data_IF_920489685398
#
_entry.id   IF_920489685398
#
_cell.length_a   1.000
_cell.length_b   1.000
_cell.length_c   1.000
_cell.angle_alpha   90.00
_cell.angle_beta   90.00
_cell.angle_gamma   90.00
#
_symmetry.space_group_name_H-M   'P 1'
#
loop_
_entity.id
_entity.type
_entity.pdbx_description
1 polymer ?
#
# COMPACT_ATOMS: atom_id res chain seq x y z
N UNK A 1 7.77 -6.16 -1.39
CA UNK A 1 7.33 -6.04 -3.05
C UNK A 1 5.86 -7.16 -2.31
N UNK A 2 4.67 -6.45 -2.76
CA UNK A 2 3.62 -7.88 -2.78
C UNK A 2 3.78 -8.61 -4.40
N UNK A 3 4.81 -9.54 -4.13
CA UNK A 3 5.56 -10.08 -4.92
C UNK A 3 5.10 -11.53 -5.34
N UNK A 4 4.37 -12.22 -4.32
CA UNK A 4 3.80 -13.59 -3.64
C UNK A 4 2.68 -13.59 -4.58
N UNK A 5 2.54 -14.94 -5.06
CA UNK A 5 1.63 -15.58 -5.73
C UNK A 5 0.10 -15.46 -4.72
N UNK A 6 -0.72 -14.41 -4.99
CA UNK A 6 -2.05 -14.37 -4.22
C UNK A 6 -2.81 -15.94 -4.08
N UNK A 7 -2.69 -16.24 -2.62
CA UNK A 7 -3.39 -17.55 -2.57
C UNK A 7 -5.08 -17.52 -2.32
N UNK A 8 -6.09 -18.13 -3.13
CA UNK A 8 -7.31 -18.01 -2.66
C UNK A 8 -7.77 -18.82 -1.20
N UNK A 9 -8.82 -18.36 0.17
CA UNK A 9 -9.22 -19.29 0.44
C UNK A 9 -10.88 -19.07 0.69
N UNK A 10 -11.59 -19.75 0.68
CA UNK A 10 -13.30 -19.97 0.91
C UNK A 10 -13.30 -19.63 2.34
N UNK A 11 -14.23 -18.66 2.84
CA UNK A 11 -14.65 -18.39 4.40
C UNK A 11 -14.77 -19.87 4.76
N UNK A 12 -15.20 -20.32 4.96
CA UNK A 12 -15.06 -21.70 5.35
C UNK A 12 -14.00 -22.35 6.03
N UNK A 13 -13.28 -22.45 4.93
CA UNK A 13 -11.90 -22.29 5.14
C UNK A 13 -11.08 -21.85 5.83
N UNK A 14 -11.35 -20.63 5.83
CA UNK A 14 -10.24 -19.38 6.77
C UNK A 14 -11.30 -19.67 8.00
N UNK A 15 -12.35 -19.83 7.91
CA UNK A 15 -13.03 -20.06 9.54
C UNK A 15 -12.56 -20.91 10.15
N UNK A 16 -12.18 -22.32 9.56
CA UNK A 16 -11.54 -23.59 10.18
C UNK A 16 -10.21 -23.74 10.14
N UNK A 17 -9.56 -22.96 9.24
CA UNK A 17 -7.82 -22.69 9.14
C UNK A 17 -7.33 -21.59 9.62
N UNK A 18 -7.81 -20.85 10.66
CA UNK A 18 -6.96 -19.58 10.30
C UNK A 18 -5.68 -19.25 10.69
N UNK A 19 -5.28 -20.25 11.32
CA UNK A 19 -4.08 -20.23 11.77
C UNK A 19 -2.60 -20.48 10.20
N UNK A 20 -3.28 -21.36 9.14
CA UNK A 20 -3.32 -21.79 8.08
C UNK A 20 -2.72 -20.48 7.16
N UNK A 21 -4.05 -19.86 7.02
CA UNK A 21 -4.19 -18.16 6.34
C UNK A 21 -2.93 -17.34 6.87
N UNK A 22 -3.00 -16.90 8.55
CA UNK A 22 -1.86 -16.27 8.81
C UNK A 22 -0.85 -17.19 8.53
N UNK A 23 -0.36 -18.00 8.45
CA UNK A 23 0.99 -18.24 7.89
C UNK A 23 1.36 -18.53 6.90
N UNK A 24 0.66 -18.42 5.87
CA UNK A 24 0.70 -17.72 4.83
C UNK A 24 1.26 -16.56 4.55
N UNK A 25 0.43 -15.44 4.95
CA UNK A 25 0.22 -13.96 5.25
C UNK A 25 1.67 -13.82 5.86
N UNK A 26 2.05 -14.29 6.87
CA UNK A 26 3.32 -14.28 7.64
C UNK A 26 4.37 -14.71 6.69
N UNK A 27 4.29 -15.59 5.48
CA UNK A 27 5.62 -15.75 4.81
C UNK A 27 5.09 -14.84 3.17
N UNK A 28 4.70 -13.24 3.83
CA UNK A 28 4.83 -12.84 2.54
C UNK A 28 3.83 -12.84 1.29
N UNK A 29 2.46 -14.13 1.72
CA UNK A 29 1.67 -14.28 0.70
C UNK A 29 0.49 -14.34 1.01
N UNK A 30 -0.11 -12.95 0.70
CA UNK A 30 -1.75 -12.67 0.44
C UNK A 30 -2.25 -13.41 0.24
N UNK A 31 -3.67 -13.82 1.31
CA UNK A 31 -4.70 -14.54 1.01
C UNK A 31 -5.89 -13.74 1.08
N UNK A 32 -6.83 -14.04 -0.19
CA UNK A 32 -8.21 -14.07 -0.79
C UNK A 32 -8.82 -15.01 -0.44
N UNK A 33 -9.84 -14.10 0.75
CA UNK A 33 -10.95 -14.56 1.12
C UNK A 33 -12.16 -14.32 0.35
N UNK A 34 -12.89 -15.73 -0.16
CA UNK A 34 -14.00 -15.48 -0.90
C UNK A 34 -15.43 -16.43 -0.26
N UNK A 35 -16.57 -15.25 -0.76
CA UNK A 35 -17.73 -15.57 0.24
C UNK A 35 -18.75 -15.82 -0.71
N UNK A 36 -19.73 -17.01 -1.19
CA UNK A 36 -20.29 -17.44 -2.38
C UNK A 36 -19.40 -16.68 -3.60
N UNK A 37 -18.61 -16.86 -4.22
CA UNK A 37 -17.68 -17.14 -5.14
C UNK A 37 -17.27 -15.29 -5.25
N UNK A 38 -17.40 -14.46 -4.28
CA UNK A 38 -16.84 -13.13 -4.68
C UNK A 38 -15.84 -12.76 -3.87
N UNK A 39 -14.59 -12.07 -3.96
CA UNK A 39 -13.67 -11.41 -2.68
C UNK A 39 -14.47 -10.75 -2.05
N UNK A 40 -14.23 -10.99 -1.35
CA UNK A 40 -14.32 -10.46 0.27
C UNK A 40 -14.21 -9.37 1.34
N UNK A 41 -12.46 -10.21 1.26
CA UNK A 41 -11.37 -9.47 2.32
C UNK A 41 -10.24 -10.43 1.31
N UNK A 42 -8.73 -9.51 2.05
CA UNK A 42 -7.50 -9.94 1.68
C UNK A 42 -6.80 -9.98 2.97
N UNK A 43 -6.43 -10.87 3.30
CA UNK A 43 -5.36 -10.89 4.74
C UNK A 43 -4.11 -10.39 4.49
N UNK A 44 -3.19 -9.86 5.03
CA UNK A 44 -1.84 -9.33 4.41
C UNK A 44 -1.07 -9.64 6.07
N UNK A 45 0.22 -9.43 6.43
CA UNK A 45 1.04 -10.24 7.22
C UNK A 45 1.20 -8.27 7.95
N UNK A 46 0.81 -8.10 9.42
CA UNK A 46 1.25 -6.78 9.87
C UNK A 46 2.05 -5.99 9.51
N UNK A 47 3.69 -6.76 9.21
CA UNK A 47 4.77 -6.36 8.66
C UNK A 47 4.39 -5.42 7.21
N UNK A 48 3.85 -6.44 6.36
CA UNK A 48 3.70 -5.38 4.99
C UNK A 48 2.66 -4.54 5.36
N UNK A 49 1.68 -4.67 6.13
CA UNK A 49 0.86 -3.52 6.82
C UNK A 49 1.51 -1.95 6.76
N UNK A 50 2.76 -2.41 7.87
CA UNK A 50 3.79 -1.35 8.70
C UNK A 50 4.30 -1.05 7.38
N UNK A 51 4.71 -1.66 6.03
CA UNK A 51 5.57 -1.01 4.92
C UNK A 51 4.90 -0.20 4.52
N UNK A 52 3.18 -0.87 4.29
CA UNK A 52 2.57 0.19 3.30
C UNK A 52 2.20 1.61 4.07
N UNK A 53 1.94 1.16 4.91
CA UNK A 53 1.65 2.66 5.94
C UNK A 53 2.49 3.71 5.79
N UNK A 54 3.74 3.20 5.74
CA UNK A 54 5.40 3.90 5.93
C UNK A 54 5.08 4.94 4.48
N UNK A 55 4.87 3.59 3.30
CA UNK A 55 4.97 4.34 2.43
C UNK A 55 3.94 5.11 1.84
N UNK A 56 2.71 5.26 2.10
CA UNK A 56 1.58 6.22 2.23
C UNK A 56 2.48 7.54 3.06
N UNK A 57 2.91 7.58 4.00
CA UNK A 57 3.35 8.88 4.54
C UNK A 57 4.29 9.28 4.27
N UNK A 58 4.99 8.90 3.07
CA UNK A 58 6.54 8.90 2.72
C UNK A 58 6.03 9.66 1.35
N UNK A 59 4.62 8.56 0.61
CA UNK A 59 3.76 9.89 -0.77
C UNK A 59 3.27 10.73 -0.34
N UNK A 60 2.68 11.02 0.98
CA UNK A 60 2.06 11.97 1.89
C UNK A 60 3.39 13.30 1.81
N UNK A 61 4.40 12.89 2.08
CA UNK A 61 5.63 13.97 2.22
C UNK A 61 6.11 14.28 0.59
N UNK A 62 5.87 13.34 -0.11
CA UNK A 62 6.04 14.07 -1.56
C UNK A 62 4.96 14.75 -2.30
N UNK A 63 3.76 14.85 -1.83
CA UNK A 63 2.61 15.80 -1.98
C UNK A 63 2.92 16.86 -1.55
N UNK A 64 3.90 17.30 -0.29
CA UNK A 64 3.72 18.56 0.33
C UNK A 64 4.88 19.14 -0.65
N UNK A 65 5.68 18.51 -1.78
CA UNK A 65 6.64 18.94 -2.10
C UNK A 65 6.27 19.21 -3.86
N UNK A 66 4.31 19.06 -4.18
CA UNK A 66 4.17 19.01 -5.28
C UNK A 66 4.89 17.91 -6.38
N UNK A 67 4.89 16.26 -5.36
CA UNK A 67 4.72 15.63 -6.42
C UNK A 67 4.13 14.85 -6.23
N UNK A 68 3.37 13.85 -7.15
CA UNK A 68 2.16 13.04 -6.89
C UNK A 68 2.68 11.98 -8.43
N UNK A 69 3.53 11.03 -7.74
CA UNK A 69 4.01 9.90 -8.14
C UNK A 69 2.96 9.23 -8.66
N UNK A 70 1.73 8.66 -7.94
CA UNK A 70 0.56 8.25 -8.07
C UNK A 70 -0.07 8.44 -9.16
N UNK A 71 -0.48 9.62 -9.88
CA UNK A 71 -0.77 9.88 -11.16
C UNK A 71 -0.37 9.87 -12.09
N UNK A 72 1.25 9.38 -12.16
CA UNK A 72 2.09 8.86 -13.53
C UNK A 72 1.37 7.99 -14.11
N UNK A 73 1.10 7.57 -15.27
CA UNK A 73 0.67 6.85 -16.59
C UNK A 73 1.93 5.53 -16.27
N UNK A 74 3.09 5.98 -16.89
CA UNK A 74 4.01 5.05 -17.00
C UNK A 74 5.34 5.23 -16.08
N UNK A 75 6.28 4.34 -15.69
CA UNK A 75 7.63 4.57 -15.10
C UNK A 75 8.46 5.43 -15.81
N UNK A 76 7.80 6.29 -16.88
CA UNK A 76 8.92 6.99 -17.84
C UNK A 76 8.41 8.42 -17.28
N UNK A 77 7.22 8.51 -17.24
CA UNK A 77 6.81 9.62 -16.78
C UNK A 77 7.38 10.03 -15.60
N UNK A 78 7.56 8.83 -14.64
CA UNK A 78 7.61 8.95 -12.77
C UNK A 78 8.77 10.24 -13.15
N UNK A 79 10.06 10.45 -13.41
CA UNK A 79 11.23 11.23 -13.46
C UNK A 79 11.00 12.43 -14.17
N UNK A 80 9.81 12.61 -15.13
CA UNK A 80 9.42 13.77 -15.09
C UNK A 80 8.27 14.63 -13.89
N UNK A 81 7.65 13.76 -13.90
CA UNK A 81 6.97 14.07 -12.20
C UNK A 81 7.74 14.65 -10.92
N UNK A 82 8.76 13.86 -10.59
CA UNK A 82 9.80 13.96 -9.58
C UNK A 82 10.37 15.20 -9.70
N UNK A 83 10.50 15.62 -11.05
CA UNK A 83 11.33 16.59 -11.83
C UNK A 83 10.55 17.85 -11.81
N UNK A 84 8.98 17.77 -11.61
CA UNK A 84 8.49 18.70 -11.51
C UNK A 84 8.10 19.47 -12.89
N UNK A 85 8.14 18.65 -14.16
CA UNK A 85 8.35 19.29 -15.62
C UNK A 85 6.88 18.62 -15.90
N UNK A 86 6.25 17.35 -15.16
CA UNK A 86 4.80 17.19 -16.03
C UNK A 86 4.15 17.52 -14.59
N UNK A 87 3.28 18.50 -14.11
CA UNK A 87 2.05 18.75 -13.28
C UNK A 87 0.86 17.98 -13.14
N UNK A 88 0.34 17.27 -12.37
CA UNK A 88 -0.58 16.85 -12.19
C UNK A 88 -1.86 17.91 -11.94
N UNK A 89 -2.56 17.34 -13.12
CA UNK A 89 -4.26 18.26 -13.13
C UNK A 89 -4.76 18.37 -11.63
N UNK A 90 -5.63 19.03 -11.61
CA UNK A 90 -6.20 19.50 -10.40
C UNK A 90 -7.19 19.00 -9.81
N UNK A 91 -8.22 18.46 -10.62
CA UNK A 91 -8.71 17.30 -10.79
C UNK A 91 -8.53 15.99 -10.28
N UNK A 92 -7.49 15.59 -11.02
CA UNK A 92 -6.37 14.61 -10.66
C UNK A 92 -6.37 14.14 -9.10
N UNK A 93 -5.82 15.57 -8.82
CA UNK A 93 -5.08 15.66 -7.16
C UNK A 93 -6.58 15.56 -6.71
N UNK A 94 -7.73 16.19 -6.58
CA UNK A 94 -9.02 16.19 -6.03
C UNK A 94 -9.41 14.49 -5.58
N UNK A 95 -9.26 14.17 -6.83
CA UNK A 95 -9.64 12.69 -7.12
C UNK A 95 -9.35 12.11 -5.96
N UNK A 96 -7.76 12.16 -6.07
CA UNK A 96 -6.60 11.34 -5.46
C UNK A 96 -6.70 11.80 -3.84
N UNK A 97 -6.74 12.52 -3.74
CA UNK A 97 -7.59 13.10 -2.45
C UNK A 97 -8.44 12.54 -1.90
N UNK A 98 -9.43 12.47 -2.34
CA UNK A 98 -11.09 11.68 -1.95
C UNK A 98 -10.70 10.27 -1.43
N UNK A 99 -9.70 10.08 -2.17
CA UNK A 99 -9.42 8.20 -1.96
C UNK A 99 -9.23 7.52 -0.96
N UNK A 100 -10.04 6.90 -0.39
CA UNK A 100 -10.24 6.22 1.04
C UNK A 100 -8.87 5.07 1.05
N UNK A 101 -7.83 5.35 2.29
CA UNK A 101 -7.17 4.92 2.65
C UNK A 101 -6.84 3.90 4.12
N UNK A 102 -7.16 2.88 3.18
CA UNK A 102 -7.87 1.71 4.67
C UNK A 102 -6.74 1.24 5.93
N UNK A 103 -5.87 1.24 4.87
CA UNK A 103 -4.58 0.98 5.61
C UNK A 103 -4.03 1.87 6.60
N UNK A 104 -4.47 3.09 6.62
CA UNK A 104 -3.78 4.19 7.16
C UNK A 104 -4.43 4.39 8.63
N UNK A 105 -6.00 3.75 8.73
CA UNK A 105 -7.21 3.59 9.73
C UNK A 105 -7.16 2.45 9.95
N UNK A 106 -6.79 1.69 10.95
CA UNK A 106 -7.34 0.14 11.16
C UNK A 106 -7.97 0.58 12.25
N UNK A 107 -9.87 0.64 12.80
CA UNK A 107 -10.39 1.06 13.57
C UNK A 107 -10.17 -0.24 14.71
N UNK A 108 -10.08 -1.37 14.36
CA UNK A 108 -10.18 -2.70 14.56
C UNK A 108 -9.12 -3.92 15.27
N UNK A 109 -9.40 -4.22 16.53
CA UNK A 109 -8.61 -5.51 16.95
C UNK A 109 -9.49 -6.71 17.57
N UNK A 110 -9.17 -7.89 16.89
CA UNK A 110 -10.07 -9.01 17.12
C UNK A 110 -9.03 -10.17 17.24
N UNK A 111 -9.32 -11.21 18.34
CA UNK A 111 -8.95 -12.37 18.54
C UNK A 111 -8.88 -12.89 17.55
N UNK A 112 -7.98 -13.94 17.17
CA UNK A 112 -8.31 -15.22 16.36
C UNK A 112 -9.43 -16.03 16.62
N UNK A 113 -9.73 -16.09 17.55
CA UNK A 113 -10.76 -17.07 18.06
C UNK A 113 -12.23 -16.32 17.60
N UNK A 114 -11.94 -15.38 17.42
CA UNK A 114 -12.91 -14.36 17.10
C UNK A 114 -13.55 -15.21 15.19
N UNK A 115 -12.87 -15.03 14.70
CA UNK A 115 -12.78 -15.74 13.61
C UNK A 115 -13.39 -16.84 13.32
N UNK A 116 -13.58 -17.65 13.99
CA UNK A 116 -14.28 -18.71 14.22
C UNK A 116 -16.27 -18.49 14.41
N UNK A 117 -15.77 -17.41 15.30
CA UNK A 117 -17.24 -17.30 15.39
C UNK A 117 -18.16 -16.41 14.96
N UNK A 118 -17.23 -15.26 14.34
CA UNK A 118 -18.20 -14.44 13.56
C UNK A 118 -17.15 -13.48 12.34
N UNK A 119 -16.75 -14.62 11.51
CA UNK A 119 -16.05 -14.36 10.07
C UNK A 119 -17.05 -13.64 9.72
N UNK A 120 -18.32 -14.46 9.52
CA UNK A 120 -19.57 -13.78 8.45
C UNK A 120 -19.11 -11.99 8.34
N UNK A 121 -19.48 -11.65 9.69
CA UNK A 121 -20.06 -10.60 9.93
C UNK A 121 -18.62 -9.60 10.06
N UNK A 122 -17.23 -10.27 10.31
CA UNK A 122 -16.15 -9.14 9.96
C UNK A 122 -15.82 -9.02 8.24
N UNK A 123 -15.70 -10.09 7.92
CA UNK A 123 -16.14 -10.08 6.46
C UNK A 123 -17.29 -8.81 5.88
N UNK A 124 -18.16 -8.66 6.45
CA UNK A 124 -19.49 -7.75 6.24
C UNK A 124 -18.80 -6.24 6.61
N UNK A 125 -18.36 -6.12 7.75
CA UNK A 125 -17.22 -5.37 7.99
C UNK A 125 -16.08 -4.68 7.10
N UNK A 126 -15.63 -5.42 6.76
CA UNK A 126 -14.39 -5.34 6.02
C UNK A 126 -15.03 -4.97 4.55
N UNK A 127 -15.90 -5.70 3.84
CA UNK A 127 -16.58 -4.95 2.69
C UNK A 127 -17.24 -3.75 2.77
N UNK A 128 -17.64 -3.14 3.95
CA UNK A 128 -18.03 -1.60 4.07
C UNK A 128 -16.76 -0.50 4.68
N UNK A 129 -15.51 -1.54 3.88
CA UNK A 129 -14.09 -0.53 4.21
C UNK A 129 -13.57 -0.32 5.84
N UNK A 130 -13.78 -1.12 6.69
CA UNK A 130 -13.42 -1.18 8.04
C UNK A 130 -13.01 -2.32 8.16
N UNK A 131 -11.06 -2.05 7.75
CA UNK A 131 -9.84 -3.20 7.94
C UNK A 131 -10.00 -3.81 9.47
N UNK A 132 -9.75 -5.10 10.26
CA UNK A 132 -10.28 -5.52 11.05
C UNK A 132 -8.29 -6.57 11.23
N UNK A 133 -7.87 -5.93 11.77
CA UNK A 133 -6.02 -6.52 12.86
C UNK A 133 -7.01 -7.29 13.79
N UNK A 134 -6.11 -8.61 13.18
CA UNK A 134 -6.10 -10.18 14.27
C UNK A 134 -4.91 -10.36 15.25
N UNK A 135 -4.96 -10.52 16.43
CA UNK A 135 -4.39 -10.22 17.47
C UNK A 135 -4.56 -12.11 17.79
N UNK A 136 -3.33 -13.10 18.18
CA UNK A 136 -2.98 -13.74 18.85
C UNK A 136 -1.89 -13.70 19.75
N UNK A 137 -2.05 -14.69 21.14
CA UNK A 137 -0.70 -15.15 21.67
C UNK A 137 -0.19 -14.28 21.78
N UNK A 138 -0.34 -12.79 22.21
CA UNK A 138 0.27 -11.39 22.53
C UNK A 138 0.68 -10.71 21.33
N UNK A 139 0.17 -11.15 20.64
CA UNK A 139 0.90 -10.47 18.79
C UNK A 139 -0.10 -10.17 17.63
N UNK A 140 0.11 -9.09 16.72
CA UNK A 140 -0.55 -8.98 15.96
C UNK A 140 -0.06 -9.70 15.30
N UNK A 141 -1.20 -10.70 13.94
CA UNK A 141 -0.67 -11.75 12.95
C UNK A 141 -1.25 -12.01 11.70
N UNK A 142 -1.96 -10.82 11.69
CA UNK A 142 -2.92 -10.08 10.34
C UNK A 142 -4.28 -9.61 10.08
N UNK A 143 -3.58 -8.77 9.03
CA UNK A 143 -5.03 -7.19 8.71
C UNK A 143 -5.82 -7.82 7.69
N UNK A 144 -7.49 -8.22 7.69
CA UNK A 144 -8.37 -7.64 6.47
C UNK A 144 -8.43 -6.64 5.99
N UNK A 145 -7.86 -6.17 4.80
CA UNK A 145 -8.47 -5.73 4.05
C UNK A 145 -9.34 -5.75 3.34
N UNK A 146 -10.07 -4.66 2.53
CA UNK A 146 -10.65 -5.15 1.58
C UNK A 146 -10.20 -5.49 -0.15
N UNK A 147 -10.93 -5.97 -0.92
CA UNK A 147 -9.64 -6.67 -2.12
C UNK A 147 -9.47 -5.07 -2.90
N UNK A 148 -10.24 -4.52 -2.76
CA UNK A 148 -10.37 -2.89 -3.72
C UNK A 148 -9.01 -2.16 -2.76
N UNK A 149 -9.20 -2.02 -1.74
CA UNK A 149 -7.56 -1.29 -1.01
C UNK A 149 -6.08 -2.24 -1.24
N UNK A 150 -6.29 -3.81 -1.37
CA UNK A 150 -5.34 -4.90 -1.71
C UNK A 150 -5.12 -4.38 -3.36
N UNK A 151 -6.28 -4.10 -3.99
CA UNK A 151 -5.91 -3.83 -5.69
C UNK A 151 -4.72 -1.90 -5.96
N UNK A 152 -5.78 -1.80 -4.65
CA UNK A 152 -4.62 -0.14 -5.03
C UNK A 152 -3.36 -0.07 -4.25
N UNK A 153 -3.06 -0.57 -3.40
CA UNK A 153 -1.56 -1.07 -2.91
C UNK A 153 -0.52 -2.05 -4.24
N UNK A 154 -1.39 -2.60 -4.85
CA UNK A 154 -0.58 -3.50 -6.01
C UNK A 154 -0.49 -2.70 -7.14
N UNK A 155 -1.27 -1.76 -7.59
CA UNK A 155 -1.10 -0.89 -8.09
C UNK A 155 0.47 0.22 -7.20
N UNK A 156 0.53 0.48 -6.71
CA UNK A 156 1.65 1.51 -6.16
C UNK A 156 2.45 1.05 -5.98
N UNK A 157 2.97 -0.24 -5.84
CA UNK A 157 4.27 -1.37 -6.19
C UNK A 157 4.90 -0.86 -7.52
N UNK A 158 4.93 -0.71 -8.51
CA UNK A 158 5.37 0.09 -9.31
C UNK A 158 6.37 1.14 -9.35
N UNK A 159 5.69 2.34 -8.72
CA UNK A 159 5.70 3.79 -8.48
C UNK A 159 6.86 3.40 -6.99
N UNK A 160 6.52 2.34 -6.19
CA UNK A 160 7.54 2.29 -5.20
C UNK A 160 8.84 1.47 -5.75
N UNK A 161 9.04 0.73 -6.48
CA UNK A 161 10.03 0.00 -7.16
C UNK A 161 10.63 0.80 -8.26
N UNK A 162 10.09 2.09 -8.86
CA UNK A 162 11.04 3.16 -9.92
C UNK A 162 11.41 3.96 -8.36
N UNK A 163 11.33 4.50 -7.51
CA UNK A 163 12.00 5.52 -6.43
C UNK A 163 12.71 4.59 -5.90
N UNK A 164 12.49 3.08 -5.53
CA UNK A 164 14.09 2.85 -4.76
C UNK A 164 14.95 2.33 -6.01
N UNK A 165 14.30 2.01 -7.40
CA UNK A 165 15.69 1.95 -8.32
C UNK A 165 16.28 3.55 -8.61
N UNK A 166 15.77 4.60 -7.89
CA UNK A 166 16.34 5.38 -7.94
C UNK A 166 16.61 5.91 -6.45
N UNK A 167 17.07 5.05 -5.73
CA UNK A 167 17.93 5.43 -5.14
C UNK A 167 16.82 6.08 -3.50
N UNK A 168 16.11 5.99 -3.40
CA UNK A 168 14.87 5.81 -2.40
C UNK A 168 14.23 5.12 -1.81
N UNK A 169 14.04 4.52 -0.59
CA UNK A 169 13.39 3.02 0.02
C UNK A 169 11.78 3.87 0.36
N UNK A 170 11.06 4.29 -0.11
CA UNK A 170 9.86 4.55 0.69
C UNK A 170 9.45 4.63 1.96
N UNK A 171 9.67 2.82 1.74
CA UNK A 171 9.15 2.41 3.26
C UNK A 171 10.07 2.66 4.32
N UNK A 172 11.42 3.00 4.39
CA UNK A 172 12.08 3.61 5.65
C UNK A 172 12.62 5.47 5.19
N UNK A 173 12.22 5.91 4.14
CA UNK A 173 12.59 7.32 4.05
C UNK A 173 12.06 7.88 5.11
N UNK A 174 12.45 9.06 5.67
CA UNK A 174 11.86 10.26 6.10
C UNK A 174 12.00 11.44 5.21
N UNK A 175 11.34 12.40 5.65
CA UNK A 175 10.64 13.71 5.74
C UNK A 175 11.56 14.53 4.48
N UNK A 176 13.49 14.60 5.56
CA UNK A 176 14.45 14.82 5.02
C UNK A 176 14.78 14.20 3.54
N UNK A 177 14.84 13.16 3.93
CA UNK A 177 15.65 11.87 2.91
C UNK A 177 14.85 11.91 1.48
N UNK A 178 14.14 12.39 1.95
CA UNK A 178 12.85 12.79 0.73
C UNK A 178 12.40 13.99 -0.30
N UNK A 179 12.64 14.93 0.86
CA UNK A 179 13.56 16.52 0.13
C UNK A 179 14.46 16.27 -0.28
N UNK A 180 15.37 15.81 0.02
CA UNK A 180 16.85 15.93 -0.41
C UNK A 180 16.82 15.25 -1.91
N UNK A 181 16.52 13.61 -1.85
CA UNK A 181 16.11 13.23 -3.08
C UNK A 181 15.26 14.36 -3.74
N UNK A 182 14.17 14.38 -3.92
CA UNK A 182 13.34 15.44 -5.07
C UNK A 182 13.97 16.90 -5.50
N UNK A 183 14.86 17.29 -4.50
CA UNK A 183 15.54 18.98 -4.82
C UNK A 183 17.11 17.86 -5.93
N UNK A 184 17.91 17.01 -5.32
CA UNK A 184 18.85 16.46 -6.29
C UNK A 184 18.53 16.16 -7.58
N UNK A 185 17.04 15.53 -7.30
CA UNK A 185 16.70 15.24 -8.86
C UNK A 185 16.20 16.24 -9.70
N UNK A 186 16.13 17.48 -9.42
CA UNK A 186 15.73 18.57 -10.16
C UNK A 186 16.80 19.17 -10.13
N UNK A 187 17.64 19.31 -9.44
CA UNK A 187 19.23 20.12 -9.21
C UNK A 187 20.21 19.54 -10.49
N UNK A 188 20.01 17.78 -10.10
CA UNK A 188 21.02 17.54 -11.41
C UNK A 188 21.05 17.20 -13.04
N UNK A 189 19.50 18.49 -13.30
CA UNK A 189 19.34 18.73 -14.24
C UNK A 189 20.06 20.10 -14.93
N UNK A 190 19.92 20.73 -13.60
CA UNK A 190 20.50 22.23 -14.00
C UNK A 190 22.14 22.20 -14.42
N UNK A 191 22.56 21.52 -13.84
CA UNK A 191 24.01 21.18 -14.17
C UNK A 191 24.37 20.39 -15.88
N UNK A 192 23.03 19.59 -16.04
CA UNK A 192 23.38 19.15 -17.61
C UNK A 192 23.00 20.06 -18.20
N UNK A 193 21.75 20.86 -18.11
CA UNK A 193 21.57 22.06 -18.86
C UNK A 193 22.46 23.16 -19.04
N UNK A 194 22.84 23.57 -18.29
CA UNK A 194 24.12 24.69 -18.64
C UNK A 194 24.99 24.08 -19.19
N UNK A 195 25.61 22.59 -19.07
CA UNK A 195 26.84 22.23 -19.98
C UNK A 195 26.25 22.10 -21.01
N UNK A 196 25.17 22.01 -21.88
CA UNK A 196 24.75 22.10 -23.12
C UNK A 196 24.47 23.27 -23.86
N UNK A 197 24.98 24.60 -22.95
CA UNK A 197 24.48 26.05 -23.25
C UNK A 197 26.20 26.58 -23.32
N UNK A 198 26.91 26.20 -23.02
CA UNK A 198 28.41 26.76 -22.89
C UNK A 198 29.21 26.18 -24.37
#
# INVERSE_FOLDING_TARGET
>A
MIAAELRTMPMHKLRDKASLAIAYAAAGTPVMVFTHGDPSAVLISPEETERWIAIERSLSALHGLDVYPELADDTASLAAVVAGRERPNATAIRRLAREERQILDIPRTIGITHIQRRLASILDEVAEGRPTTIYSSGEFVGVLITPAEYYRLRKLSRVVAWFRTAGLELATADEAAIADFVRRFREGRSSAAESAAG
#
